data_IF_357112965737
#
_entry.id   IF_357112965737
#
_cell.length_a   1.000
_cell.length_b   1.000
_cell.length_c   1.000
_cell.angle_alpha   90.00
_cell.angle_beta   90.00
_cell.angle_gamma   90.00
#
_symmetry.space_group_name_H-M   'P 1'
#
loop_
_entity.id
_entity.type
_entity.pdbx_description
1 polymer ?
#
# COMPACT_ATOMS: atom_id res chain seq x y z
N UNK A 1 -34.82 -48.95 16.15
CA UNK A 1 -34.43 -47.37 16.32
C UNK A 1 -32.86 -47.16 17.05
N UNK A 2 -31.75 -46.87 16.72
CA UNK A 2 -30.76 -46.66 17.49
C UNK A 2 -30.92 -45.37 17.94
N UNK A 3 -30.39 -45.37 19.49
CA UNK A 3 -30.81 -44.04 20.57
C UNK A 3 -29.89 -42.84 19.95
N UNK A 4 -30.12 -41.83 19.83
CA UNK A 4 -29.91 -40.73 19.27
C UNK A 4 -28.78 -40.10 20.09
N UNK A 5 -27.68 -39.66 19.95
CA UNK A 5 -26.29 -39.31 20.81
C UNK A 5 -26.98 -37.64 20.98
N UNK A 6 -27.10 -37.48 22.42
CA UNK A 6 -27.43 -36.63 22.86
C UNK A 6 -26.55 -35.46 22.68
N UNK A 7 -26.62 -34.49 21.91
CA UNK A 7 -25.23 -33.13 21.86
C UNK A 7 -24.66 -32.91 23.54
N UNK A 8 -22.99 -32.70 23.75
CA UNK A 8 -23.09 -32.30 25.07
C UNK A 8 -23.85 -30.75 25.19
N UNK A 9 -24.21 -30.88 26.52
CA UNK A 9 -24.59 -29.65 26.70
C UNK A 9 -23.54 -28.99 27.68
N UNK A 10 -23.14 -27.38 27.34
CA UNK A 10 -22.35 -26.85 27.89
C UNK A 10 -22.88 -26.52 29.21
N UNK A 11 -21.54 -26.20 30.39
CA UNK A 11 -22.35 -26.19 31.62
C UNK A 11 -22.42 -24.75 31.83
N UNK A 12 -23.66 -24.94 33.14
CA UNK A 12 -24.19 -23.43 33.10
C UNK A 12 -22.89 -22.57 33.79
N UNK A 13 -21.84 -23.25 34.26
CA UNK A 13 -20.73 -22.26 34.62
C UNK A 13 -19.60 -21.26 33.39
N UNK A 14 -19.86 -22.18 32.72
CA UNK A 14 -19.47 -21.40 31.14
C UNK A 14 -20.50 -20.60 30.53
N UNK A 15 -21.60 -20.72 30.35
CA UNK A 15 -22.68 -19.95 30.37
C UNK A 15 -22.74 -18.40 31.09
N UNK A 16 -22.40 -18.63 32.16
CA UNK A 16 -22.51 -17.47 33.29
C UNK A 16 -21.12 -16.87 33.26
N UNK A 17 -20.23 -17.25 32.92
CA UNK A 17 -18.31 -16.60 32.44
C UNK A 17 -18.94 -16.00 30.77
N UNK A 18 -19.58 -16.56 29.92
CA UNK A 18 -19.63 -15.84 28.74
C UNK A 18 -20.34 -14.55 29.33
N UNK A 19 -21.82 -14.56 29.54
CA UNK A 19 -22.74 -13.46 30.04
C UNK A 19 -21.79 -12.38 30.95
N UNK A 20 -21.23 -12.65 31.66
CA UNK A 20 -20.22 -11.58 32.28
C UNK A 20 -19.00 -11.52 31.68
N UNK A 21 -18.10 -11.81 30.78
CA UNK A 21 -17.52 -11.47 29.57
C UNK A 21 -18.31 -10.67 28.46
N UNK A 22 -19.01 -10.55 28.08
CA UNK A 22 -20.05 -10.27 27.36
C UNK A 22 -20.62 -8.73 27.91
N UNK A 23 -20.68 -8.92 28.96
CA UNK A 23 -21.44 -7.60 29.86
C UNK A 23 -19.97 -6.43 30.05
N UNK A 24 -18.93 -7.37 30.73
CA UNK A 24 -17.93 -6.55 30.28
C UNK A 24 -17.20 -5.67 29.36
N UNK A 25 -17.42 -6.31 27.93
CA UNK A 25 -17.22 -5.73 27.07
C UNK A 25 -18.01 -4.82 26.28
N UNK A 26 -19.47 -4.74 26.87
CA UNK A 26 -20.38 -3.83 26.28
C UNK A 26 -20.13 -2.55 27.31
N UNK A 27 -19.68 -2.88 28.49
CA UNK A 27 -19.04 -1.60 29.19
C UNK A 27 -18.03 -1.21 28.76
N UNK A 28 -17.18 -2.08 28.46
CA UNK A 28 -15.88 -1.34 27.96
C UNK A 28 -16.19 -0.66 26.49
N UNK A 29 -16.59 -1.08 26.08
CA UNK A 29 -17.10 -0.30 24.65
C UNK A 29 -17.46 0.96 24.92
N UNK A 30 -18.74 1.16 25.85
CA UNK A 30 -19.49 2.43 25.94
C UNK A 30 -18.53 3.27 26.78
N UNK A 31 -17.33 2.51 27.55
CA UNK A 31 -16.69 3.80 28.11
C UNK A 31 -15.35 4.70 27.13
N UNK A 32 -15.20 3.33 26.28
CA UNK A 32 -14.50 4.05 25.07
C UNK A 32 -15.06 4.77 24.10
N UNK A 33 -16.22 4.75 23.78
CA UNK A 33 -16.71 5.99 22.82
C UNK A 33 -17.07 7.02 23.72
N UNK A 34 -17.45 7.38 25.37
CA UNK A 34 -17.37 7.95 25.67
C UNK A 34 -16.00 8.92 26.67
N UNK A 35 -14.96 8.27 26.53
CA UNK A 35 -13.55 9.07 26.31
C UNK A 35 -13.38 9.24 24.93
N UNK A 36 -13.34 8.81 23.97
CA UNK A 36 -13.03 8.92 22.59
C UNK A 36 -14.01 10.70 22.43
N UNK A 37 -15.21 11.10 22.90
CA UNK A 37 -16.08 12.28 22.81
C UNK A 37 -15.20 13.05 23.79
N UNK A 38 -15.09 12.73 24.73
CA UNK A 38 -14.61 13.82 26.13
C UNK A 38 -13.04 13.92 25.29
N UNK A 39 -11.76 13.38 24.85
CA UNK A 39 -10.95 13.76 24.56
C UNK A 39 -11.14 14.35 22.84
N UNK A 40 -12.04 14.59 22.10
CA UNK A 40 -11.90 15.05 20.81
C UNK A 40 -12.27 16.73 21.24
N UNK A 41 -13.31 16.86 22.51
CA UNK A 41 -13.69 17.68 22.98
C UNK A 41 -12.62 18.41 23.39
N UNK A 42 -11.49 17.83 24.31
CA UNK A 42 -10.56 18.59 25.25
C UNK A 42 -9.55 19.15 23.97
N UNK A 43 -9.11 18.36 22.81
CA UNK A 43 -8.73 18.58 21.44
C UNK A 43 -9.17 19.75 20.87
N UNK A 44 -10.39 20.04 20.69
CA UNK A 44 -10.74 21.50 19.93
C UNK A 44 -10.90 22.77 21.30
N UNK A 45 -11.15 22.20 22.24
CA UNK A 45 -10.59 23.17 23.23
C UNK A 45 -9.55 23.98 23.34
N UNK A 46 -8.47 22.78 23.34
CA UNK A 46 -6.87 23.05 23.10
C UNK A 46 -6.55 23.89 22.33
N UNK A 47 -7.26 23.66 20.71
CA UNK A 47 -6.67 24.29 19.74
C UNK A 47 -7.46 26.10 19.68
N UNK A 48 -8.96 26.02 20.09
CA UNK A 48 -9.42 27.45 20.65
C UNK A 48 -8.36 28.43 21.50
N UNK A 49 -8.12 27.62 22.61
CA UNK A 49 -7.12 28.12 23.59
C UNK A 49 -6.11 28.65 23.22
N UNK A 50 -5.29 27.98 22.01
CA UNK A 50 -4.31 28.05 22.06
C UNK A 50 -4.18 29.61 20.16
N UNK A 51 -5.34 29.69 19.61
CA UNK A 51 -5.67 30.30 18.66
C UNK A 51 -5.77 31.64 19.66
N UNK A 52 -7.11 31.94 20.86
CA UNK A 52 -7.11 32.67 21.57
C UNK A 52 -6.20 33.56 22.14
N UNK A 53 -5.21 32.90 22.77
CA UNK A 53 -3.92 33.26 23.11
C UNK A 53 -3.01 33.95 22.50
N UNK A 54 -3.40 33.66 21.31
CA UNK A 54 -2.10 34.05 20.05
C UNK A 54 -2.90 35.60 19.49
N UNK A 55 -4.30 35.55 19.72
CA UNK A 55 -5.10 36.84 19.39
C UNK A 55 -5.08 37.67 20.48
N UNK A 56 -5.13 37.51 21.75
CA UNK A 56 -4.81 38.18 23.19
C UNK A 56 -3.31 38.80 23.29
N UNK A 57 -2.43 37.64 22.74
CA UNK A 57 -1.09 38.60 22.72
C UNK A 57 -0.68 39.59 21.06
N UNK A 58 -1.36 39.08 20.37
CA UNK A 58 -1.46 40.40 19.37
C UNK A 58 -2.07 41.12 19.87
N UNK A 59 -3.42 41.28 20.52
CA UNK A 59 -4.45 42.71 20.76
C UNK A 59 -3.74 43.35 21.91
N UNK A 60 -2.55 43.05 22.76
CA UNK A 60 -1.59 43.76 23.36
C UNK A 60 -0.38 44.13 23.17
N UNK A 61 0.00 43.69 21.97
CA UNK A 61 0.90 44.34 21.48
C UNK A 61 1.95 43.23 21.58
N UNK A 62 1.83 42.10 22.27
CA UNK A 62 3.23 41.21 22.98
C UNK A 62 3.03 39.20 22.00
N UNK A 63 4.10 38.96 21.90
CA UNK A 63 4.19 38.00 20.55
C UNK A 63 3.76 36.37 21.39
N UNK A 64 3.15 35.72 20.99
CA UNK A 64 3.30 34.66 21.10
C UNK A 64 4.18 33.33 20.60
N UNK A 65 4.76 33.04 21.75
CA UNK A 65 5.21 31.64 21.07
C UNK A 65 4.76 30.71 21.82
N UNK A 66 5.20 29.47 21.11
CA UNK A 66 4.49 28.28 20.81
C UNK A 66 5.57 27.45 21.82
N UNK A 67 4.80 26.47 23.50
CA UNK A 67 5.72 25.43 23.65
C UNK A 67 6.68 24.79 22.94
N UNK A 68 7.71 24.31 23.46
CA UNK A 68 8.89 23.29 22.91
C UNK A 68 8.49 22.26 22.71
N UNK A 69 8.45 21.45 21.44
CA UNK A 69 8.44 20.21 21.67
C UNK A 69 9.39 19.37 22.68
N UNK A 70 8.12 18.51 23.02
CA UNK A 70 9.04 16.93 23.92
C UNK A 70 9.14 16.01 23.18
N UNK A 71 9.14 15.61 22.10
CA UNK A 71 9.37 14.44 21.08
C UNK A 71 9.98 14.96 19.86
N UNK A 72 11.13 13.96 19.83
CA UNK A 72 12.29 14.12 18.33
C UNK A 72 12.00 12.55 18.40
N UNK A 73 12.29 12.66 16.84
CA UNK A 73 12.49 11.28 16.19
C UNK A 73 13.60 11.16 15.43
N UNK A 74 14.76 10.36 15.45
CA UNK A 74 15.89 10.44 15.65
C UNK A 74 16.59 9.41 14.52
N UNK A 75 16.54 9.97 13.00
CA UNK A 75 16.80 8.85 12.37
C UNK A 75 18.66 8.60 12.11
N UNK A 76 19.19 7.18 11.92
CA UNK A 76 20.56 7.25 11.49
C UNK A 76 21.04 7.51 9.76
N UNK A 77 21.68 8.45 9.88
CA UNK A 77 22.10 8.50 8.03
C UNK A 77 23.07 7.91 7.45
N UNK A 78 24.37 8.18 8.67
CA UNK A 78 25.93 6.91 8.27
C UNK A 78 25.99 6.05 8.93
N UNK A 79 27.48 5.52 8.44
CA UNK A 79 27.75 4.13 8.75
C UNK A 79 28.20 3.94 10.29
N UNK A 80 28.75 3.17 10.30
CA UNK A 80 29.92 2.48 11.84
C UNK A 80 31.34 3.34 11.35
N UNK A 81 31.41 3.19 10.35
CA UNK A 81 33.26 3.29 9.91
C UNK A 81 33.85 4.65 10.35
N UNK A 82 35.03 4.48 10.45
CA UNK A 82 35.71 5.57 11.12
C UNK A 82 34.94 6.57 12.29
N UNK A 83 34.08 5.90 12.91
CA UNK A 83 33.15 6.62 13.88
C UNK A 83 34.36 6.78 15.61
N UNK A 84 34.51 7.90 15.84
CA UNK A 84 35.02 8.08 17.32
C UNK A 84 34.13 7.09 18.42
N UNK A 85 34.49 6.68 19.13
CA UNK A 85 34.15 6.26 20.18
C UNK A 85 33.29 6.41 21.09
N UNK A 86 33.12 7.89 21.84
CA UNK A 86 32.20 8.75 22.14
C UNK A 86 31.08 9.00 21.33
N UNK A 87 30.43 9.30 20.14
CA UNK A 87 29.24 9.33 19.31
C UNK A 87 29.20 7.55 19.15
N UNK A 88 30.09 6.62 18.69
CA UNK A 88 29.68 5.01 18.87
C UNK A 88 28.78 4.52 19.83
N UNK A 89 29.52 5.38 20.93
CA UNK A 89 28.87 4.51 22.36
C UNK A 89 26.75 5.34 22.24
N UNK A 90 27.10 6.61 21.95
CA UNK A 90 25.67 7.68 22.00
C UNK A 90 24.80 6.90 20.94
N UNK A 91 25.05 6.43 19.59
CA UNK A 91 24.48 5.53 19.32
C UNK A 91 23.88 4.16 19.42
N UNK A 92 24.82 3.74 20.78
CA UNK A 92 24.31 2.65 21.18
C UNK A 92 23.29 2.40 21.98
N UNK A 93 23.36 4.06 23.11
CA UNK A 93 22.56 4.07 23.70
C UNK A 93 21.06 4.76 23.10
N UNK A 94 20.81 4.83 22.18
CA UNK A 94 20.10 5.23 21.48
C UNK A 94 19.66 4.14 20.95
N UNK A 95 19.60 2.90 20.78
CA UNK A 95 20.06 1.82 19.86
C UNK A 95 19.63 2.25 18.24
N UNK A 96 19.96 3.00 18.00
CA UNK A 96 20.66 3.14 16.64
C UNK A 96 22.27 2.15 15.87
N UNK A 97 21.79 1.14 15.97
CA UNK A 97 23.03 0.06 15.68
C UNK A 97 23.20 0.10 14.08
N UNK A 98 22.20 0.26 13.27
CA UNK A 98 22.02 0.37 12.05
C UNK A 98 21.72 1.61 11.06
N UNK A 99 22.38 2.07 9.94
CA UNK A 99 21.84 2.90 8.56
C UNK A 99 19.93 2.49 9.11
N UNK A 100 19.79 4.07 8.85
CA UNK A 100 18.20 4.06 8.63
C UNK A 100 17.04 3.80 9.87
N UNK A 101 18.16 3.01 10.69
CA UNK A 101 17.21 2.85 12.16
C UNK A 101 16.73 4.33 12.58
N UNK A 102 15.68 3.62 13.07
CA UNK A 102 14.46 5.17 13.82
C UNK A 102 14.40 4.89 15.27
N UNK A 103 14.32 5.96 16.01
CA UNK A 103 13.52 5.55 17.48
C UNK A 103 12.97 7.19 17.88
N UNK A 104 11.90 6.95 18.73
CA UNK A 104 11.21 8.22 18.85
C UNK A 104 12.74 9.02 20.69
N UNK A 105 12.67 9.57 20.84
CA UNK A 105 13.75 10.37 22.19
C UNK A 105 12.94 11.02 22.64
N UNK A 106 12.24 11.22 24.08
CA UNK A 106 11.96 12.17 25.04
C UNK A 106 12.84 13.76 24.75
N UNK A 107 12.81 15.09 24.73
CA UNK A 107 13.63 15.60 24.40
C UNK A 107 13.68 16.71 25.74
N UNK A 108 15.01 16.60 26.86
CA UNK A 108 15.17 16.99 27.71
C UNK A 108 16.59 17.56 27.88
N UNK A 109 17.13 18.86 29.03
CA UNK A 109 18.11 18.98 29.05
C UNK A 109 19.48 18.34 28.83
N UNK A 110 19.13 16.21 29.05
CA UNK A 110 20.08 15.85 29.33
C UNK A 110 20.28 14.87 28.03
N UNK A 111 19.21 14.62 26.79
CA UNK A 111 19.05 14.18 25.75
C UNK A 111 19.45 15.33 24.69
N UNK A 112 19.37 16.21 24.48
CA UNK A 112 20.00 17.31 23.79
C UNK A 112 21.15 17.36 23.97
N UNK A 113 22.49 17.57 24.97
CA UNK A 113 23.44 17.47 24.52
C UNK A 113 24.17 16.02 24.07
N UNK A 114 23.58 14.81 23.97
CA UNK A 114 23.52 13.58 23.79
C UNK A 114 23.37 13.84 22.22
N UNK A 115 22.69 14.25 21.26
CA UNK A 115 22.00 14.52 19.82
C UNK A 115 23.05 15.65 19.84
N UNK A 116 23.85 16.58 20.13
CA UNK A 116 24.71 17.19 19.83
C UNK A 116 25.57 16.33 19.04
N UNK A 117 26.19 15.57 19.96
CA UNK A 117 27.10 14.51 19.96
C UNK A 117 27.28 13.82 18.96
N UNK A 118 26.06 13.03 18.29
CA UNK A 118 25.44 12.27 17.39
C UNK A 118 25.25 12.81 16.22
N UNK A 119 25.24 14.50 16.04
CA UNK A 119 24.86 15.39 15.26
C UNK A 119 25.23 14.83 13.67
N UNK A 120 26.34 15.02 13.33
CA UNK A 120 27.23 14.89 12.10
C UNK A 120 26.76 13.20 11.28
N UNK A 121 25.72 12.45 12.24
CA UNK A 121 25.82 11.02 11.99
C UNK A 121 24.02 10.45 12.09
N UNK A 122 23.17 11.81 12.32
CA UNK A 122 22.21 11.13 12.63
C UNK A 122 21.51 12.77 12.11
N UNK A 123 19.91 12.39 11.29
CA UNK A 123 18.80 13.37 10.96
C UNK A 123 17.71 13.06 12.28
N UNK A 124 17.42 14.39 12.46
CA UNK A 124 15.99 14.41 13.74
C UNK A 124 15.60 15.53 13.66
N UNK A 125 14.19 15.55 14.06
CA UNK A 125 13.47 16.78 14.09
C UNK A 125 12.12 16.13 14.77
N UNK A 126 10.45 16.94 14.65
CA UNK A 126 9.94 16.71 15.45
C UNK A 126 8.51 15.99 14.45
N UNK A 127 8.35 14.78 14.90
CA UNK A 127 6.92 14.19 14.05
C UNK A 127 6.02 14.59 14.69
N UNK A 128 4.44 14.69 13.61
CA UNK A 128 3.43 14.96 14.01
C UNK A 128 3.24 13.81 14.13
N UNK A 129 1.78 13.84 14.42
CA UNK A 129 0.90 12.99 15.15
C UNK A 129 0.86 11.80 13.83
N UNK A 130 0.42 12.34 12.82
CA UNK A 130 0.35 11.37 11.59
C UNK A 130 1.63 10.83 10.86
N UNK A 131 2.54 10.92 11.12
CA UNK A 131 3.82 10.55 10.99
C UNK A 131 4.28 9.45 12.12
N UNK A 132 4.05 9.49 13.50
CA UNK A 132 3.77 8.85 14.30
C UNK A 132 2.88 7.78 14.05
N UNK A 133 1.72 7.95 13.60
CA UNK A 133 0.56 6.69 13.31
C UNK A 133 1.75 6.29 12.27
N UNK A 134 1.83 6.21 10.77
CA UNK A 134 2.26 6.17 9.95
C UNK A 134 3.63 5.19 10.19
N UNK A 135 4.47 5.63 11.26
CA UNK A 135 5.70 4.94 11.43
C UNK A 135 5.22 3.95 12.45
N UNK A 136 4.33 3.82 13.38
CA UNK A 136 3.80 2.55 13.84
C UNK A 136 3.23 1.41 13.60
N UNK A 137 1.70 1.76 12.49
CA UNK A 137 1.45 1.16 11.68
C UNK A 137 2.42 0.31 10.89
N UNK A 138 3.08 1.35 9.46
CA UNK A 138 4.05 0.36 8.79
C UNK A 138 4.66 -0.20 8.89
N UNK A 139 5.67 0.22 10.18
CA UNK A 139 7.21 0.04 10.36
C UNK A 139 7.07 -0.30 11.53
N UNK A 140 5.91 -0.22 12.86
CA UNK A 140 6.04 -0.79 14.09
C UNK A 140 6.38 -2.08 14.28
N UNK A 141 7.28 -2.40 14.81
CA UNK A 141 7.78 -3.76 15.74
C UNK A 141 7.75 -3.97 17.03
N UNK A 142 7.60 -4.67 17.71
CA UNK A 142 7.17 -5.30 19.34
C UNK A 142 8.61 -5.60 19.37
N UNK A 143 8.76 -5.26 20.91
CA UNK A 143 9.97 -6.27 21.07
C UNK A 143 9.71 -6.92 23.16
N UNK A 144 9.18 -8.42 22.14
CA UNK A 144 8.39 -9.51 23.54
C UNK A 144 9.63 -10.60 23.81
N UNK A 145 10.00 -10.44 24.81
CA UNK A 145 10.56 -11.00 25.17
C UNK A 145 12.35 -11.78 24.66
N UNK A 146 12.46 -10.22 24.18
CA UNK A 146 14.07 -10.42 23.26
C UNK A 146 13.72 -10.52 22.00
N UNK A 147 12.41 -10.79 21.09
CA UNK A 147 12.39 -11.27 20.05
C UNK A 147 11.89 -10.07 19.13
N UNK A 148 12.30 -10.19 17.66
CA UNK A 148 11.12 -9.21 17.30
C UNK A 148 10.23 -9.47 16.51
N UNK A 149 9.05 -8.75 17.05
CA UNK A 149 7.68 -9.35 17.02
C UNK A 149 6.66 -7.96 16.02
N UNK A 150 6.37 -8.61 14.74
CA UNK A 150 5.47 -7.41 14.00
C UNK A 150 4.35 -7.04 14.71
N UNK A 151 3.51 -5.89 15.32
CA UNK A 151 2.28 -5.51 15.24
C UNK A 151 1.38 -5.70 14.64
N UNK A 152 0.84 -7.05 14.72
CA UNK A 152 0.03 -7.28 13.77
C UNK A 152 -1.48 -6.84 14.75
N UNK A 153 -1.79 -7.18 15.98
CA UNK A 153 -2.25 -7.10 16.40
C UNK A 153 -3.13 -6.53 18.19
N UNK A 154 -3.93 -5.80 18.52
CA UNK A 154 -3.78 -5.08 20.06
C UNK A 154 -3.73 -6.13 21.08
N UNK A 155 -3.50 -7.09 21.19
CA UNK A 155 -3.34 -8.13 21.87
C UNK A 155 -2.00 -7.78 22.34
N UNK A 156 -1.03 -8.01 21.20
CA UNK A 156 0.18 -7.80 21.70
C UNK A 156 0.61 -6.57 22.37
N UNK A 157 0.00 -5.29 22.44
CA UNK A 157 0.23 -4.03 22.73
C UNK A 157 0.02 -4.23 24.75
N UNK A 158 -0.99 -4.81 24.32
CA UNK A 158 -2.11 -4.65 25.69
C UNK A 158 -1.21 -6.23 26.92
N UNK A 159 -1.19 -7.11 26.36
CA UNK A 159 0.28 -7.61 27.11
C UNK A 159 1.07 -7.51 27.62
N UNK A 160 1.82 -6.56 26.97
CA UNK A 160 3.05 -6.05 27.23
C UNK A 160 3.40 -4.51 28.11
N UNK A 161 2.34 -3.58 28.02
CA UNK A 161 1.98 -2.37 28.10
C UNK A 161 -0.03 -2.27 29.11
N UNK A 162 -0.01 -3.19 28.98
CA UNK A 162 -1.70 -2.87 29.40
C UNK A 162 -1.43 -2.50 30.91
N UNK A 163 -0.52 -3.01 31.74
CA UNK A 163 -0.48 -2.50 33.30
C UNK A 163 -0.34 -1.36 32.91
N UNK A 164 -0.17 -0.40 32.10
CA UNK A 164 0.10 1.16 32.01
C UNK A 164 -0.86 1.87 31.63
N UNK A 165 -1.89 1.38 31.58
CA UNK A 165 -3.15 1.78 30.62
C UNK A 165 -3.19 1.65 29.22
N UNK A 166 -1.95 1.23 29.02
CA UNK A 166 -1.75 1.23 26.86
C UNK A 166 -2.43 -0.09 26.19
N UNK A 167 -3.16 -0.64 25.72
CA UNK A 167 -3.97 -1.16 25.50
C UNK A 167 -4.07 -1.19 23.91
N UNK A 168 -4.22 -0.13 23.11
CA UNK A 168 -3.72 -0.58 21.64
C UNK A 168 -3.20 0.30 21.09
N UNK A 169 -2.88 0.43 19.84
CA UNK A 169 -1.39 0.86 18.97
C UNK A 169 -1.78 2.30 19.16
N UNK A 170 -3.27 2.93 19.32
CA UNK A 170 -3.54 4.32 19.19
C UNK A 170 -3.54 4.94 20.78
N UNK A 171 -3.41 4.45 21.66
CA UNK A 171 -2.51 4.44 23.26
C UNK A 171 -1.55 4.81 22.97
N UNK A 172 -0.51 3.84 22.57
CA UNK A 172 0.75 3.90 22.48
C UNK A 172 1.41 5.35 21.72
N UNK A 173 0.50 5.53 20.37
CA UNK A 173 0.67 6.71 19.49
C UNK A 173 0.44 8.06 20.21
N UNK A 174 -0.78 7.92 21.15
CA UNK A 174 -0.78 9.01 21.77
C UNK A 174 0.16 9.26 23.32
N UNK A 175 0.30 8.20 23.55
CA UNK A 175 1.63 8.33 25.05
C UNK A 175 3.23 8.30 24.57
N UNK A 176 2.94 8.35 23.06
CA UNK A 176 4.52 8.76 22.45
C UNK A 176 4.45 10.32 22.21
N UNK A 177 2.98 10.79 21.34
CA UNK A 177 3.13 12.01 21.14
C UNK A 177 2.75 12.93 22.03
N UNK A 178 2.27 12.87 23.15
CA UNK A 178 2.14 13.51 24.43
C UNK A 178 3.30 13.50 25.63
N UNK A 179 4.14 12.44 25.29
CA UNK A 179 5.23 12.45 26.45
C UNK A 179 4.30 11.82 27.68
N UNK A 180 3.79 10.92 27.41
CA UNK A 180 3.00 10.27 28.69
C UNK A 180 3.94 9.82 29.85
N UNK A 181 3.13 9.89 31.16
CA UNK A 181 4.29 9.44 32.13
C UNK A 181 4.96 7.86 31.93
N UNK A 182 4.66 7.31 31.08
CA UNK A 182 5.54 5.76 30.88
C UNK A 182 5.74 5.70 29.22
N UNK A 183 6.10 6.76 28.70
CA UNK A 183 7.10 7.51 27.62
C UNK A 183 8.58 6.14 27.23
N UNK A 184 8.79 6.03 28.45
CA UNK A 184 10.25 5.05 28.59
C UNK A 184 9.58 3.73 28.32
N UNK A 185 8.86 3.34 28.72
CA UNK A 185 8.40 1.46 28.74
C UNK A 185 7.96 1.79 27.40
N UNK A 186 6.66 2.27 26.93
CA UNK A 186 6.18 2.10 25.42
C UNK A 186 7.08 2.64 24.62
N UNK A 187 8.66 3.51 24.39
CA UNK A 187 9.77 3.22 23.74
C UNK A 187 10.47 2.07 23.32
N UNK A 188 10.79 1.85 24.76
CA UNK A 188 11.29 0.60 25.14
C UNK A 188 10.94 -0.80 25.01
N UNK A 189 9.80 -0.67 24.48
CA UNK A 189 8.73 -1.64 24.22
C UNK A 189 8.78 -1.55 22.19
N UNK A 190 9.07 -0.31 21.32
CA UNK A 190 9.30 -0.63 20.52
C UNK A 190 10.19 -1.07 20.08
N UNK A 191 11.28 -1.87 19.11
CA UNK A 191 11.90 -2.02 18.40
C UNK A 191 12.23 -1.16 17.65
N UNK A 192 13.37 -0.81 17.21
CA UNK A 192 14.15 0.68 16.46
C UNK A 192 13.22 0.30 15.38
N UNK A 193 12.84 1.19 14.75
CA UNK A 193 12.39 1.21 13.19
C UNK A 193 13.32 0.96 12.47
N UNK A 194 12.72 0.25 11.18
CA UNK A 194 14.39 -0.13 10.49
C UNK A 194 13.44 0.39 8.63
N UNK A 195 13.80 1.97 8.69
CA UNK A 195 13.41 2.52 7.37
C UNK A 195 13.98 2.62 6.39
N UNK A 196 13.72 2.65 5.49
CA UNK A 196 13.64 2.33 3.71
C UNK A 196 14.59 3.60 3.29
N UNK A 197 16.10 3.63 2.21
CA UNK A 197 16.48 4.55 1.80
C UNK A 197 15.25 5.97 1.61
N UNK A 198 15.38 6.94 1.42
CA UNK A 198 14.07 7.88 1.09
C UNK A 198 14.45 7.94 -0.40
N UNK A 199 12.91 8.22 -0.75
CA UNK A 199 12.76 8.38 -2.62
C UNK A 199 13.44 9.52 -2.82
N UNK A 200 14.42 9.49 -3.69
CA UNK A 200 14.85 10.91 -4.46
C UNK A 200 16.39 10.71 -3.44
N UNK A 201 16.71 10.08 -2.95
CA UNK A 201 18.03 10.04 -2.17
C UNK A 201 18.11 10.70 -1.07
N UNK A 202 19.39 10.50 -0.66
CA UNK A 202 20.25 11.83 0.62
C UNK A 202 20.95 13.16 -0.71
N UNK A 203 20.65 14.43 -0.13
CA UNK A 203 20.55 15.26 -0.86
C UNK A 203 22.25 15.39 -0.69
N UNK A 204 22.97 15.36 0.99
CA UNK A 204 24.71 15.43 1.23
C UNK A 204 24.56 14.92 2.51
N UNK A 205 25.24 14.18 3.35
CA UNK A 205 24.95 13.42 4.13
C UNK A 205 26.23 13.89 5.36
N UNK A 206 27.24 14.86 4.74
CA UNK A 206 27.92 15.41 5.43
C UNK A 206 27.67 16.44 5.94
N UNK A 207 26.90 17.24 5.15
CA UNK A 207 26.55 18.69 5.61
C UNK A 207 25.51 18.83 6.39
N UNK A 208 25.57 20.51 7.01
CA UNK A 208 24.14 20.15 7.96
C UNK A 208 22.83 20.47 7.34
N UNK A 209 22.11 20.33 7.85
CA UNK A 209 20.33 20.91 7.10
C UNK A 209 20.65 22.44 6.69
N UNK A 210 20.83 23.05 7.98
CA UNK A 210 21.27 24.60 7.26
C UNK A 210 21.95 25.08 6.30
N UNK A 211 22.85 23.89 5.57
CA UNK A 211 24.13 24.29 4.58
C UNK A 211 23.24 24.07 3.34
N UNK A 212 22.10 23.11 3.60
CA UNK A 212 21.68 22.27 2.48
C UNK A 212 22.19 20.81 2.44
N UNK A 213 22.24 20.25 3.51
CA UNK A 213 22.55 19.07 3.65
C UNK A 213 21.36 18.26 4.39
N UNK A 214 21.84 16.85 5.25
CA UNK A 214 21.10 16.10 5.43
C UNK A 214 21.17 16.09 7.37
N UNK A 215 22.31 16.30 7.95
CA UNK A 215 22.26 15.74 9.38
C UNK A 215 22.02 17.39 9.95
N UNK A 216 21.52 16.57 11.40
CA UNK A 216 21.33 17.72 12.27
C UNK A 216 19.61 17.87 12.56
N UNK A 217 19.31 19.04 13.10
CA UNK A 217 17.71 19.45 13.47
C UNK A 217 17.16 19.99 12.20
N UNK A 218 16.08 19.03 11.88
CA UNK A 218 15.39 19.61 10.77
C UNK A 218 13.81 20.03 11.11
N UNK A 219 13.66 20.28 12.42
CA UNK A 219 12.64 20.22 12.84
C UNK A 219 11.36 19.46 12.57
N UNK A 220 10.19 20.45 11.79
CA UNK A 220 9.25 19.82 11.34
C UNK A 220 9.20 19.34 9.81
N UNK A 221 10.38 19.75 8.60
CA UNK A 221 11.11 19.02 7.54
C UNK A 221 11.17 17.76 7.70
N UNK A 222 11.90 16.96 8.92
CA UNK A 222 11.61 15.87 9.40
C UNK A 222 10.44 14.93 8.88
N UNK A 223 9.39 15.53 8.81
CA UNK A 223 7.87 14.59 8.03
C UNK A 223 7.78 14.40 6.94
N UNK A 224 8.48 15.19 6.34
CA UNK A 224 8.81 15.03 5.01
C UNK A 224 9.74 14.03 4.41
N UNK A 225 10.62 14.32 5.22
CA UNK A 225 12.01 13.13 5.11
C UNK A 225 11.37 12.03 5.59
N UNK A 226 10.14 11.54 6.98
CA UNK A 226 9.84 10.24 6.59
C UNK A 226 8.68 9.35 5.91
N UNK A 227 8.10 10.51 5.40
CA UNK A 227 6.79 10.36 4.26
C UNK A 227 7.79 9.48 3.17
N UNK A 228 9.21 10.18 2.78
CA UNK A 228 9.96 9.91 1.71
C UNK A 228 10.77 8.50 2.03
N UNK A 229 10.72 8.45 3.33
CA UNK A 229 11.39 6.75 4.04
C UNK A 229 10.25 5.60 4.23
N UNK A 230 9.19 6.12 4.83
CA UNK A 230 7.88 5.11 4.92
C UNK A 230 7.35 4.70 3.89
N UNK A 231 6.69 5.48 2.79
CA UNK A 231 6.69 4.90 1.50
C UNK A 231 7.72 3.97 0.79
N UNK A 232 6.60 2.84 0.49
CA UNK A 232 7.83 2.08 -0.78
C UNK A 232 7.07 2.61 -1.95
N UNK A 233 8.31 2.92 -2.64
CA UNK A 233 8.38 3.12 -4.19
C UNK A 233 7.82 2.17 -5.12
N UNK A 234 6.56 3.12 -5.32
CA UNK A 234 5.43 2.20 -5.61
C UNK A 234 5.68 2.93 -7.51
N UNK A 235 5.01 1.92 -8.13
CA UNK A 235 4.43 2.90 -9.55
C UNK A 235 4.26 4.21 -9.64
N UNK A 236 3.42 4.31 -8.79
CA UNK A 236 2.68 5.56 -8.35
C UNK A 236 3.71 7.08 -7.89
N UNK A 237 4.51 6.97 -7.82
CA UNK A 237 5.38 7.71 -6.91
C UNK A 237 6.50 7.65 -8.17
N UNK A 238 6.47 7.37 -9.36
CA UNK A 238 7.79 7.43 -10.25
C UNK A 238 7.18 7.92 -12.00
N UNK A 239 5.80 7.63 -12.03
CA UNK A 239 5.02 8.26 -13.09
C UNK A 239 4.54 9.15 -12.84
N UNK A 240 4.03 10.39 -13.75
CA UNK A 240 3.38 11.83 -13.62
C UNK A 240 2.24 10.68 -13.64
N UNK A 241 0.92 11.37 -12.72
CA UNK A 241 -0.72 10.81 -12.10
C UNK A 241 -1.32 10.89 -13.86
N UNK A 242 -0.56 11.48 -14.64
CA UNK A 242 -1.52 11.38 -15.79
C UNK A 242 -0.90 9.86 -16.83
N UNK A 243 -0.01 9.05 -16.15
CA UNK A 243 0.49 7.79 -17.39
C UNK A 243 -0.52 6.69 -15.96
N UNK A 244 -0.84 7.01 -14.79
CA UNK A 244 -0.58 5.90 -13.39
C UNK A 244 -2.25 5.23 -13.66
N UNK A 245 -3.28 6.17 -14.68
CA UNK A 245 -4.77 5.86 -14.69
C UNK A 245 -5.11 5.80 -16.13
N UNK A 246 -5.91 5.06 -16.74
CA UNK A 246 -6.23 5.59 -18.10
C UNK A 246 -7.61 6.30 -17.69
N UNK A 247 -7.20 7.58 -17.87
CA UNK A 247 -7.49 8.81 -18.09
C UNK A 247 -8.79 8.50 -18.77
N UNK A 248 -10.31 8.50 -18.03
CA UNK A 248 -11.38 8.48 -18.57
C UNK A 248 -11.65 9.82 -18.72
N UNK A 249 -11.19 10.74 -19.80
CA UNK A 249 -11.14 11.93 -20.15
C UNK A 249 -12.52 12.33 -20.97
N UNK A 250 -13.67 12.27 -19.95
CA UNK A 250 -14.91 13.04 -20.57
C UNK A 250 -15.03 13.83 -19.64
N UNK A 251 -14.85 15.49 -19.74
CA UNK A 251 -15.21 16.69 -19.19
C UNK A 251 -14.71 16.98 -18.00
N UNK A 252 -13.21 16.33 -18.09
CA UNK A 252 -12.44 17.12 -16.71
C UNK A 252 -12.55 15.84 -15.70
N UNK A 253 -13.49 14.91 -15.46
CA UNK A 253 -13.86 14.15 -14.30
C UNK A 253 -12.33 13.12 -13.91
N UNK A 254 -11.99 12.84 -12.78
CA UNK A 254 -10.71 11.76 -12.22
C UNK A 254 -11.21 11.18 -11.46
N UNK A 255 -11.13 9.44 -11.72
CA UNK A 255 -11.65 8.85 -10.90
C UNK A 255 -10.93 7.83 -10.15
N UNK A 256 -11.18 7.61 -9.19
CA UNK A 256 -10.30 6.85 -8.21
C UNK A 256 -9.77 5.23 -8.63
N UNK A 257 -10.79 4.56 -9.07
CA UNK A 257 -10.80 3.26 -9.67
C UNK A 257 -11.65 3.73 -10.94
N UNK A 258 -11.39 2.25 -11.69
CA UNK A 258 -12.09 1.45 -12.80
C UNK A 258 -13.75 1.34 -12.97
N UNK A 259 -13.88 0.95 -11.55
CA UNK A 259 -15.62 0.98 -11.28
C UNK A 259 -16.32 2.15 -11.37
N UNK A 260 -15.77 3.22 -10.77
CA UNK A 260 -16.26 4.53 -10.40
C UNK A 260 -16.40 5.08 -11.20
N UNK A 261 -15.10 5.21 -12.16
CA UNK A 261 -15.15 5.57 -13.81
C UNK A 261 -16.58 5.35 -14.51
N UNK A 262 -16.74 3.61 -14.55
CA UNK A 262 -17.43 3.14 -15.62
C UNK A 262 -19.53 3.43 -15.14
N UNK A 263 -19.51 3.76 -13.33
CA UNK A 263 -20.48 3.14 -13.09
C UNK A 263 -21.18 4.86 -13.50
N UNK A 264 -20.13 5.96 -13.19
CA UNK A 264 -20.50 7.52 -13.65
C UNK A 264 -20.89 7.62 -15.37
N UNK A 265 -20.05 6.61 -15.97
CA UNK A 265 -20.03 7.20 -17.27
C UNK A 265 -21.57 6.38 -18.13
N UNK A 266 -21.82 5.30 -17.17
CA UNK A 266 -23.38 4.42 -17.64
C UNK A 266 -24.72 5.44 -17.25
N UNK A 267 -24.15 5.81 -15.76
CA UNK A 267 -25.21 7.02 -15.18
C UNK A 267 -25.40 7.79 -16.37
N UNK A 268 -24.31 8.67 -16.91
CA UNK A 268 -24.18 10.06 -17.22
C UNK A 268 -25.02 9.81 -19.43
N UNK A 269 -24.61 8.60 -19.68
CA UNK A 269 -25.01 8.32 -21.17
C UNK A 269 -26.74 7.33 -21.05
N UNK A 270 -27.08 7.37 -19.80
CA UNK A 270 -28.36 5.96 -19.31
C UNK A 270 -28.33 4.71 -19.90
N UNK A 271 -27.05 4.28 -20.24
CA UNK A 271 -26.78 2.69 -20.66
C UNK A 271 -26.85 1.56 -19.23
N UNK A 272 -27.57 1.02 -19.85
CA UNK A 272 -27.19 -0.41 -18.70
C UNK A 272 -26.74 -1.73 -19.60
N UNK A 273 -24.97 -2.01 -19.00
CA UNK A 273 -24.84 -3.55 -19.40
C UNK A 273 -25.33 -4.53 -18.92
N UNK A 274 -25.83 -5.42 -19.27
CA UNK A 274 -26.12 -6.36 -18.74
C UNK A 274 -27.60 -6.63 -18.63
N UNK A 275 -28.67 -5.23 -19.23
CA UNK A 275 -30.30 -5.24 -18.99
C UNK A 275 -30.78 -6.28 -19.92
N UNK A 276 -30.31 -6.67 -21.15
CA UNK A 276 -30.78 -7.69 -21.90
C UNK A 276 -30.92 -9.36 -21.28
N UNK A 277 -29.70 -9.56 -20.27
CA UNK A 277 -29.34 -11.17 -19.51
C UNK A 277 -30.58 -11.36 -18.84
N UNK A 278 -30.79 -12.51 -18.68
CA UNK A 278 -31.76 -13.21 -18.10
C UNK A 278 -30.52 -13.38 -16.76
N UNK A 279 -31.64 -13.97 -15.69
CA UNK A 279 -30.86 -14.01 -14.53
C UNK A 279 -29.62 -15.52 -14.32
N UNK A 280 -29.85 -16.25 -15.38
CA UNK A 280 -29.31 -17.33 -15.80
C UNK A 280 -28.03 -17.04 -16.80
N UNK A 281 -28.07 -15.82 -17.28
CA UNK A 281 -27.12 -15.35 -18.11
C UNK A 281 -25.73 -14.91 -17.02
N UNK A 282 -26.76 -14.24 -16.15
CA UNK A 282 -25.89 -12.91 -15.53
C UNK A 282 -25.28 -13.65 -14.45
N UNK A 283 -25.46 -15.00 -13.85
CA UNK A 283 -24.81 -16.08 -13.45
C UNK A 283 -23.74 -16.72 -13.91
N UNK A 284 -23.88 -17.18 -14.99
CA UNK A 284 -23.00 -17.61 -16.06
C UNK A 284 -22.04 -16.39 -16.06
N UNK A 285 -22.10 -15.17 -17.08
CA UNK A 285 -21.27 -14.33 -16.68
C UNK A 285 -20.48 -14.01 -16.02
N UNK A 286 -20.87 -14.13 -14.86
CA UNK A 286 -20.40 -13.86 -13.60
C UNK A 286 -18.99 -15.30 -13.29
N UNK A 287 -19.42 -16.12 -13.72
CA UNK A 287 -18.61 -17.37 -13.42
C UNK A 287 -17.44 -17.34 -14.62
N UNK A 288 -18.07 -16.88 -15.82
CA UNK A 288 -17.15 -16.50 -17.04
C UNK A 288 -15.98 -15.42 -16.76
N UNK A 289 -16.76 -14.44 -15.90
CA UNK A 289 -15.74 -13.05 -15.24
C UNK A 289 -14.47 -13.98 -14.52
N UNK A 290 -14.77 -14.87 -13.60
CA UNK A 290 -13.75 -15.58 -12.81
C UNK A 290 -12.46 -16.41 -13.85
N UNK A 291 -13.09 -16.94 -14.82
CA UNK A 291 -12.22 -17.60 -15.78
C UNK A 291 -11.34 -16.43 -16.20
N UNK A 292 -11.93 -15.59 -17.06
CA UNK A 292 -11.67 -14.15 -17.41
C UNK A 292 -10.13 -13.96 -16.33
N UNK A 293 -10.53 -13.98 -15.26
CA UNK A 293 -9.76 -13.44 -14.02
C UNK A 293 -8.70 -14.14 -14.09
N UNK A 294 -8.84 -15.31 -14.18
CA UNK A 294 -7.41 -16.57 -14.28
C UNK A 294 -6.51 -16.48 -15.19
N UNK A 295 -7.37 -16.10 -16.69
CA UNK A 295 -6.30 -15.81 -17.59
C UNK A 295 -5.37 -14.52 -17.31
N UNK A 296 -6.11 -13.49 -16.74
CA UNK A 296 -5.54 -12.51 -16.47
C UNK A 296 -3.83 -12.73 -15.43
N UNK A 297 -3.71 -13.87 -14.89
CA UNK A 297 -2.66 -14.50 -14.16
C UNK A 297 -1.62 -15.34 -15.15
N UNK A 298 -2.17 -15.69 -16.46
CA UNK A 298 -1.74 -16.23 -17.17
C UNK A 298 -0.80 -15.35 -17.83
N UNK A 299 -1.11 -14.19 -18.05
CA UNK A 299 -0.52 -13.24 -18.61
C UNK A 299 0.49 -12.11 -17.67
N UNK A 300 0.44 -12.66 -16.37
CA UNK A 300 0.93 -11.42 -15.15
C UNK A 300 2.45 -12.64 -15.50
N UNK A 301 2.27 -13.95 -15.20
CA UNK A 301 3.09 -15.28 -15.24
C UNK A 301 4.03 -14.62 -16.26
N UNK A 302 3.16 -14.53 -17.69
CA UNK A 302 4.32 -14.43 -19.26
C UNK A 302 4.80 -13.33 -19.12
N UNK A 303 4.92 -11.99 -18.66
CA UNK A 303 5.07 -10.76 -18.32
C UNK A 303 6.28 -11.26 -17.28
N UNK A 304 6.44 -11.66 -15.50
CA UNK A 304 6.66 -12.07 -15.32
C UNK A 304 8.40 -12.75 -15.73
N UNK A 305 7.73 -13.21 -16.79
CA UNK A 305 9.36 -14.14 -17.42
C UNK A 305 10.34 -12.99 -18.11
N UNK A 306 9.10 -12.25 -19.17
CA UNK A 306 10.07 -11.35 -19.59
C UNK A 306 9.76 -9.94 -20.01
N UNK A 307 10.65 -8.29 -19.43
CA UNK A 307 10.04 -7.22 -19.69
C UNK A 307 10.77 -6.64 -20.55
N UNK A 308 11.28 -7.37 -21.30
CA UNK A 308 11.90 -6.44 -22.76
C UNK A 308 11.47 -5.31 -23.14
N UNK A 309 10.10 -6.00 -23.64
CA UNK A 309 9.22 -4.94 -24.25
C UNK A 309 8.95 -3.94 -23.34
N UNK A 310 8.64 -3.88 -22.26
CA UNK A 310 8.60 -2.52 -21.16
C UNK A 310 9.87 -1.65 -20.72
N UNK A 311 10.98 -2.64 -21.00
CA UNK A 311 12.51 -1.86 -21.03
C UNK A 311 13.05 -0.32 -22.01
N UNK A 312 12.18 -1.23 -23.28
CA UNK A 312 12.63 0.15 -24.39
C UNK A 312 11.26 0.58 -25.05
N UNK A 313 10.10 0.82 -24.23
CA UNK A 313 8.84 0.60 -24.54
C UNK A 313 9.10 2.03 -25.23
N UNK A 314 9.09 2.81 -26.35
CA UNK A 314 9.44 4.20 -26.63
C UNK A 314 8.49 4.83 -26.27
N UNK A 315 7.64 5.02 -26.19
CA UNK A 315 6.15 5.77 -25.63
C UNK A 315 6.62 6.10 -23.89
N UNK A 316 7.07 5.01 -23.51
CA UNK A 316 7.51 5.31 -22.12
C UNK A 316 8.74 6.11 -22.06
N UNK A 317 10.17 6.12 -22.76
CA UNK A 317 11.17 6.76 -22.17
C UNK A 317 11.40 7.68 -23.51
N UNK A 318 10.57 7.83 -24.32
CA UNK A 318 10.91 9.25 -25.06
C UNK A 318 11.20 10.42 -24.20
N UNK A 319 10.55 11.08 -22.79
CA UNK A 319 10.70 12.60 -22.20
C UNK A 319 12.19 11.81 -21.48
N UNK A 320 12.55 10.72 -21.46
CA UNK A 320 13.78 10.06 -20.53
C UNK A 320 14.57 10.85 -20.91
N UNK A 321 15.88 11.34 -19.86
CA UNK A 321 17.50 11.97 -19.81
C UNK A 321 17.62 10.84 -19.59
N UNK A 322 19.19 10.54 -19.93
CA UNK A 322 20.36 9.59 -20.10
C UNK A 322 20.35 8.81 -18.72
N UNK A 323 20.47 10.01 -17.58
CA UNK A 323 20.45 9.80 -16.25
C UNK A 323 19.00 8.82 -15.79
N UNK A 324 17.77 8.80 -16.15
CA UNK A 324 16.66 8.25 -15.89
C UNK A 324 16.32 6.77 -17.06
N UNK A 325 16.65 7.39 -18.02
CA UNK A 325 16.79 5.85 -18.72
C UNK A 325 17.80 4.73 -18.24
N UNK A 326 19.11 5.27 -18.07
CA UNK A 326 20.08 3.88 -16.52
C UNK A 326 18.99 2.86 -15.70
N UNK A 327 18.78 4.46 -15.00
CA UNK A 327 17.66 3.64 -13.49
C UNK A 327 16.54 3.42 -14.31
N UNK A 328 15.92 3.66 -15.07
CA UNK A 328 14.66 2.69 -16.04
C UNK A 328 15.19 1.35 -16.49
N UNK A 329 16.08 1.38 -16.77
CA UNK A 329 16.35 -0.24 -17.56
C UNK A 329 17.33 -0.75 -16.91
N UNK A 330 18.35 0.05 -15.56
CA UNK A 330 18.94 -1.44 -14.76
C UNK A 330 18.32 -1.48 -13.70
N UNK A 331 17.46 -0.57 -13.30
CA UNK A 331 16.83 -0.54 -11.55
C UNK A 331 15.37 -1.20 -11.46
N UNK A 332 14.61 0.06 -12.18
CA UNK A 332 13.22 -0.07 -12.12
C UNK A 332 12.45 -1.16 -12.67
N UNK A 333 12.78 -1.41 -14.29
CA UNK A 333 12.16 -2.81 -15.12
C UNK A 333 12.66 -3.75 -14.23
N UNK A 334 14.08 -4.07 -14.00
CA UNK A 334 14.55 -5.45 -12.68
C UNK A 334 13.02 -5.58 -11.94
N UNK A 335 13.13 -4.32 -11.09
CA UNK A 335 12.28 -4.63 -9.66
C UNK A 335 11.25 -5.02 -9.86
N UNK A 336 10.82 -4.41 -10.91
CA UNK A 336 8.97 -4.88 -11.56
C UNK A 336 8.88 -6.44 -11.64
N UNK A 337 9.63 -6.67 -12.76
CA UNK A 337 9.93 -8.11 -13.10
C UNK A 337 10.34 -8.79 -11.64
N UNK A 338 10.89 -8.63 -10.90
CA UNK A 338 10.98 -9.43 -9.35
C UNK A 338 9.81 -9.22 -8.90
N UNK A 339 8.66 -8.20 -8.68
CA UNK A 339 7.47 -7.91 -7.81
C UNK A 339 6.55 -8.80 -8.70
N UNK A 340 6.36 -9.04 -9.87
CA UNK A 340 5.44 -9.33 -10.64
C UNK A 340 5.98 -11.01 -10.58
N UNK A 341 7.14 -11.87 -10.78
CA UNK A 341 7.31 -12.74 -10.56
C UNK A 341 7.17 -13.42 -8.30
N UNK A 342 7.26 -12.08 -7.82
CA UNK A 342 7.22 -12.95 -6.50
C UNK A 342 5.48 -12.53 -6.23
N UNK A 343 4.49 -11.80 -6.78
CA UNK A 343 2.86 -11.76 -6.88
C UNK A 343 2.78 -13.52 -7.71
N UNK A 344 3.06 -13.40 -8.84
CA UNK A 344 2.80 -14.62 -9.26
C UNK A 344 3.01 -16.16 -8.52
N UNK A 345 4.19 -16.41 -7.79
CA UNK A 345 4.41 -16.81 -6.94
C UNK A 345 3.42 -17.12 -6.06
N UNK A 346 2.73 -15.77 -5.30
CA UNK A 346 2.23 -15.88 -4.43
C UNK A 346 0.57 -16.35 -4.71
N UNK A 347 0.71 -16.30 -5.67
CA UNK A 347 -1.25 -16.79 -6.68
C UNK A 347 -0.68 -18.37 -6.92
N UNK A 348 0.61 -19.02 -6.48
CA UNK A 348 0.96 -20.70 -6.55
C UNK A 348 1.38 -21.14 -7.85
N UNK A 349 1.50 -20.09 -8.60
CA UNK A 349 2.44 -19.98 -10.14
C UNK A 349 3.99 -20.38 -10.46
N UNK A 350 4.28 -21.18 -9.33
CA UNK A 350 5.75 -21.46 -9.11
C UNK A 350 6.51 -23.04 -9.27
N UNK A 351 7.63 -22.62 -9.80
CA UNK A 351 8.10 -24.14 -9.69
C UNK A 351 8.90 -24.81 -11.21
N UNK A 352 9.42 -25.65 -11.57
CA UNK A 352 10.67 -26.18 -12.50
C UNK A 352 9.20 -26.15 -13.61
N UNK A 353 7.90 -27.03 -13.73
CA UNK A 353 7.19 -27.29 -14.30
C UNK A 353 6.00 -25.67 -14.64
N UNK A 354 6.20 -24.61 -13.36
CA UNK A 354 5.06 -24.14 -13.87
C UNK A 354 4.78 -23.18 -15.30
N UNK A 355 5.78 -23.07 -16.23
CA UNK A 355 6.36 -22.84 -17.33
C UNK A 355 4.92 -23.87 -18.68
N UNK A 356 4.92 -24.76 -18.08
CA UNK A 356 4.38 -25.96 -19.07
C UNK A 356 2.45 -26.30 -18.53
N UNK A 357 2.37 -26.39 -17.54
CA UNK A 357 1.21 -26.17 -16.39
C UNK A 357 0.34 -24.71 -16.84
N UNK A 358 1.28 -23.62 -16.82
CA UNK A 358 0.63 -22.23 -17.67
C UNK A 358 -0.07 -22.07 -18.52
N UNK A 359 0.88 -23.15 -19.39
CA UNK A 359 0.57 -22.85 -21.30
C UNK A 359 -0.62 -23.82 -21.74
N UNK A 360 -0.76 -24.89 -20.55
CA UNK A 360 -1.72 -25.68 -20.89
C UNK A 360 -3.00 -25.57 -20.18
N UNK A 361 -3.21 -24.45 -18.90
CA UNK A 361 -4.14 -23.89 -18.33
C UNK A 361 -5.00 -23.03 -19.32
N UNK A 362 -3.85 -22.20 -19.74
CA UNK A 362 -4.28 -20.87 -20.97
C UNK A 362 -5.10 -21.79 -22.23
N UNK A 363 -4.03 -22.45 -22.68
CA UNK A 363 -4.86 -23.45 -23.97
C UNK A 363 -6.22 -23.84 -23.85
N UNK A 364 -6.30 -24.58 -22.44
CA UNK A 364 -7.59 -25.24 -21.81
C UNK A 364 -8.56 -23.93 -21.38
N UNK A 365 -8.26 -22.80 -21.19
CA UNK A 365 -9.57 -21.58 -20.85
C UNK A 365 -9.64 -21.05 -22.01
N UNK A 366 -9.30 -20.52 -23.08
CA UNK A 366 -9.07 -20.32 -24.53
C UNK A 366 -9.66 -20.79 -25.11
N UNK A 367 -9.72 -22.81 -25.30
CA UNK A 367 -10.84 -23.48 -25.90
C UNK A 367 -11.78 -22.98 -25.08
N UNK A 368 -12.50 -22.95 -23.61
CA UNK A 368 -13.56 -23.16 -23.39
C UNK A 368 -14.22 -22.00 -23.52
N UNK A 369 -13.74 -20.81 -23.53
CA UNK A 369 -14.49 -19.22 -23.76
C UNK A 369 -14.29 -19.54 -25.51
N UNK A 370 -13.67 -19.57 -26.66
CA UNK A 370 -14.06 -20.13 -28.08
C UNK A 370 -15.40 -21.51 -27.80
N UNK A 371 -15.31 -22.47 -27.43
CA UNK A 371 -17.11 -23.19 -27.18
C UNK A 371 -17.86 -22.40 -27.17
N UNK A 372 -18.14 -21.37 -25.85
CA UNK A 372 -18.91 -20.38 -25.54
C UNK A 372 -19.43 -19.48 -26.31
N UNK A 373 -18.53 -18.83 -27.01
CA UNK A 373 -18.64 -17.89 -27.93
C UNK A 373 -19.53 -18.73 -29.31
N UNK A 374 -18.93 -20.36 -29.43
CA UNK A 374 -19.14 -20.19 -30.74
C UNK A 374 -19.40 -19.55 -31.99
N UNK A 375 -20.27 -19.56 -32.59
CA UNK A 375 -20.35 -18.78 -33.84
C UNK A 375 -21.10 -17.28 -33.47
N UNK A 376 -21.60 -16.97 -32.21
CA UNK A 376 -22.56 -16.12 -31.82
C UNK A 376 -21.31 -14.12 -31.90
N UNK A 377 -22.43 -13.60 -32.02
CA UNK A 377 -21.46 -12.07 -32.24
C UNK A 377 -20.94 -11.70 -31.05
N UNK A 378 -21.84 -11.81 -30.06
CA UNK A 378 -21.14 -12.20 -28.63
C UNK A 378 -21.42 -13.34 -27.36
N UNK A 379 -21.10 -13.50 -26.53
CA UNK A 379 -21.15 -14.33 -25.62
C UNK A 379 -22.54 -14.75 -25.54
N UNK A 380 -23.99 -14.00 -25.02
CA UNK A 380 -24.66 -13.91 -24.87
C UNK A 380 -25.61 -13.91 -26.05
N UNK A 381 -25.32 -14.07 -27.45
CA UNK A 381 -25.85 -13.75 -28.70
C UNK A 381 -27.38 -12.54 -28.59
N UNK A 382 -26.98 -11.24 -28.00
CA UNK A 382 -27.56 -10.37 -28.05
C UNK A 382 -26.92 -9.19 -29.05
N UNK A 383 -28.01 -8.63 -29.35
CA UNK A 383 -27.76 -7.27 -30.20
C UNK A 383 -26.61 -6.10 -29.96
N UNK A 384 -25.98 -5.96 -28.49
CA UNK A 384 -25.29 -4.89 -27.61
C UNK A 384 -24.18 -6.00 -26.90
N UNK A 385 -23.10 -5.43 -26.44
CA UNK A 385 -22.01 -6.73 -25.97
C UNK A 385 -22.65 -6.22 -24.71
N UNK A 386 -22.34 -7.19 -23.34
CA UNK A 386 -22.15 -7.81 -22.19
C UNK A 386 -21.14 -7.15 -21.62
N UNK A 387 -21.19 -7.07 -20.33
CA UNK A 387 -19.93 -7.05 -19.10
C UNK A 387 -19.02 -8.04 -19.78
N UNK A 388 -19.56 -9.05 -19.58
CA UNK A 388 -18.37 -10.18 -20.16
C UNK A 388 -18.08 -9.79 -21.43
N UNK A 389 -18.51 -9.53 -22.19
CA UNK A 389 -17.85 -9.10 -23.89
C UNK A 389 -16.51 -8.07 -23.44
N UNK A 390 -17.04 -7.23 -23.00
CA UNK A 390 -16.21 -5.75 -22.64
C UNK A 390 -15.05 -6.46 -21.69
N UNK A 391 -14.98 -7.39 -20.99
CA UNK A 391 -14.32 -8.10 -20.04
C UNK A 391 -13.04 -9.00 -21.17
N UNK A 392 -13.65 -9.74 -21.43
CA UNK A 392 -13.36 -10.74 -22.92
C UNK A 392 -12.57 -10.09 -23.43
N UNK A 393 -12.80 -8.70 -24.16
CA UNK A 393 -12.19 -7.89 -24.94
C UNK A 393 -10.61 -7.39 -24.44
N UNK A 394 -11.00 -6.86 -23.70
CA UNK A 394 -10.28 -6.26 -22.31
C UNK A 394 -8.67 -7.27 -22.35
N UNK A 395 -9.11 -8.72 -21.87
CA UNK A 395 -8.10 -9.58 -21.58
C UNK A 395 -7.45 -10.37 -22.92
N UNK A 396 -8.43 -10.66 -24.24
CA UNK A 396 -8.41 -11.30 -24.80
C UNK A 396 -7.21 -10.15 -25.73
N UNK A 397 -7.68 -8.93 -26.09
CA UNK A 397 -6.52 -7.85 -27.13
C UNK A 397 -5.14 -8.19 -26.75
N UNK A 398 -4.92 -8.46 -25.39
CA UNK A 398 -3.58 -8.91 -24.65
C UNK A 398 -3.00 -9.84 -25.53
N UNK A 399 -3.90 -11.01 -25.30
CA UNK A 399 -3.30 -11.75 -26.23
C UNK A 399 -2.87 -11.81 -27.61
N UNK A 400 -3.41 -10.96 -28.21
CA UNK A 400 -3.30 -10.36 -30.05
C UNK A 400 -2.14 -9.59 -30.04
N UNK A 401 -2.21 -8.63 -29.51
CA UNK A 401 -1.37 -7.43 -29.84
C UNK A 401 -0.72 -7.12 -28.86
N UNK A 402 -0.30 -7.78 -28.18
CA UNK A 402 0.78 -7.38 -26.80
C UNK A 402 1.93 -8.53 -26.75
N UNK A 403 3.32 -7.91 -26.79
CA UNK A 403 4.38 -9.41 -26.50
C UNK A 403 4.18 -10.23 -25.49
N UNK A 404 4.54 -11.78 -25.45
CA UNK A 404 4.07 -12.39 -24.29
C UNK A 404 5.26 -13.67 -24.73
N UNK A 405 5.75 -14.36 -23.69
CA UNK A 405 6.36 -15.43 -23.29
C UNK A 405 5.48 -16.72 -23.88
N UNK A 406 6.70 -17.29 -25.23
CA UNK A 406 5.93 -17.99 -25.34
C UNK A 406 4.68 -17.86 -26.89
N UNK A 407 4.97 -16.97 -27.75
CA UNK A 407 3.98 -16.11 -28.14
C UNK A 407 3.71 -16.79 -29.47
N UNK A 408 5.09 -17.28 -29.64
CA UNK A 408 4.73 -18.46 -31.39
C UNK A 408 3.91 -19.50 -31.04
N UNK A 409 4.08 -20.35 -29.94
CA UNK A 409 3.18 -21.52 -29.68
C UNK A 409 1.90 -20.68 -29.36
N UNK A 410 1.58 -19.67 -28.69
CA UNK A 410 -0.01 -19.31 -28.03
C UNK A 410 -0.51 -18.82 -29.46
N UNK A 411 0.04 -17.86 -30.13
CA UNK A 411 -0.32 -17.17 -31.76
C UNK A 411 -0.82 -18.49 -32.33
N UNK A 412 0.23 -19.31 -32.91
CA UNK A 412 -0.45 -20.50 -33.47
C UNK A 412 -1.64 -21.26 -32.99
N UNK A 413 -1.35 -21.49 -31.55
CA UNK A 413 -3.00 -22.58 -30.99
C UNK A 413 -3.81 -21.63 -31.06
N UNK A 414 -3.91 -20.46 -31.05
CA UNK A 414 -4.91 -19.39 -31.30
C UNK A 414 -5.84 -19.15 -32.70
N UNK A 415 -4.64 -19.11 -33.61
CA UNK A 415 -4.97 -18.98 -35.37
C UNK A 415 -5.83 -20.58 -35.85
N UNK A 416 -5.41 -21.86 -34.63
CA UNK A 416 -5.69 -23.05 -35.11
C UNK A 416 -7.11 -23.37 -34.82
N UNK A 417 -7.03 -22.83 -33.30
CA UNK A 417 -8.41 -23.69 -32.27
C UNK A 417 -9.01 -23.26 -32.08
N UNK A 418 -9.00 -21.20 -31.69
CA UNK A 418 -9.73 -20.39 -31.58
C UNK A 418 -9.93 -19.29 -32.31
N UNK A 419 -10.14 -19.39 -33.65
CA UNK A 419 -10.26 -18.67 -34.55
C UNK A 419 -11.74 -17.29 -34.68
N UNK A 420 -12.49 -17.85 -33.85
CA UNK A 420 -13.57 -17.27 -33.56
C UNK A 420 -12.94 -16.07 -32.87
N UNK A 421 -12.64 -16.76 -31.65
CA UNK A 421 -12.01 -15.47 -30.47
C UNK A 421 -11.19 -14.25 -31.29
N UNK A 422 -10.50 -14.99 -31.98
CA UNK A 422 -9.90 -13.93 -32.60
C UNK A 422 -10.27 -12.98 -33.61
N UNK A 423 -11.33 -13.17 -34.21
CA UNK A 423 -12.30 -12.79 -34.76
C UNK A 423 -13.70 -11.54 -33.72
N UNK A 424 -13.83 -12.25 -32.80
CA UNK A 424 -14.38 -11.44 -32.16
C UNK A 424 -13.24 -10.39 -31.57
N UNK A 425 -12.49 -10.19 -31.11
CA UNK A 425 -11.12 -9.37 -31.02
C UNK A 425 -11.26 -7.98 -31.48
N UNK A 426 -11.07 -8.85 -32.89
CA UNK A 426 -10.83 -7.80 -34.38
C UNK A 426 -11.99 -6.48 -34.41
N UNK A 427 -13.60 -7.65 -34.51
CA UNK A 427 -14.63 -6.86 -34.51
C UNK A 427 -15.00 -5.70 -33.23
N UNK A 428 -14.65 -6.42 -32.33
CA UNK A 428 -14.67 -5.66 -30.79
C UNK A 428 -13.90 -4.25 -31.09
N UNK A 429 -12.70 -4.49 -31.60
CA UNK A 429 -11.75 -3.43 -31.78
C UNK A 429 -12.69 -2.30 -33.01
N UNK A 430 -12.93 -2.73 -33.85
CA UNK A 430 -14.07 -2.28 -35.46
C UNK A 430 -14.76 -1.46 -35.07
N UNK A 431 -15.23 -1.92 -34.20
CA UNK A 431 -17.07 -1.53 -33.70
C UNK A 431 -16.79 -0.12 -32.77
N UNK A 432 -15.60 -0.24 -32.47
CA UNK A 432 -15.82 0.43 -30.92
C UNK A 432 -14.39 1.52 -30.57
N UNK A 433 -13.29 1.06 -31.29
CA UNK A 433 -12.10 1.68 -31.18
C UNK A 433 -11.98 2.39 -32.61
N UNK A 434 -12.52 2.95 -33.40
CA UNK A 434 -12.23 3.95 -34.92
C UNK A 434 -10.85 4.54 -34.69
N UNK A 435 -10.45 5.11 -33.26
CA UNK A 435 -9.13 6.06 -32.87
C UNK A 435 -8.02 4.72 -32.79
N UNK A 436 -8.42 3.63 -32.86
CA UNK A 436 -6.90 2.60 -32.15
C UNK A 436 -6.16 2.76 -32.74
N UNK A 437 -5.77 2.96 -34.41
CA UNK A 437 -4.62 3.48 -35.05
C UNK A 437 -3.91 4.89 -34.44
N UNK A 438 -4.54 5.38 -34.22
CA UNK A 438 -3.60 7.24 -33.93
C UNK A 438 -3.23 6.74 -32.75
N UNK A 439 -3.37 5.92 -31.85
CA UNK A 439 -2.59 5.45 -30.66
C UNK A 439 -1.69 4.56 -30.66
N UNK A 440 -1.00 4.36 -32.20
CA UNK A 440 -0.16 3.11 -32.48
C UNK A 440 1.20 3.54 -33.63
N UNK A 441 1.36 4.80 -33.66
CA UNK A 441 1.93 5.21 -33.76
C UNK A 441 2.43 6.31 -33.29
#
# INVERSE_FOLDING_TARGET
>A
MAPSKKVPQVPETVLKRRKQRADARTKAAQHKVTVAAKNKEKKSQYFKRAEKLKREAEAKGDFYVPAEHQVAFVVRIRGINQLHPKPRKALQILRLRQINNGVFVKLNKATLPLLRIIEPYVAWGYPNNRTIHDLLYKRGYAKVDGNRVPITDNTIVEKSLGKYNIICLEDLAHEIATVGPHFKEATNFLWPFKLNNPTGGWTKKTNHFVEGGDFGNREDQLNNLLRRMTEQCSLYNVLPREHLYPLIDSDGFFFKNVMEGLDFLLAKYGKSLDSGLTPKERAQALALSALLDELTWMLAYSRGQDFSWLREDRKIIEDFGLVQLYFWRNWIVPQMQKRTRRRVRGYGLSGKSAGKEVTIRTEAMLEALASLLNSNKYFFDVNEPSWLDCKAFAVLVQFKYTPLHNEARLKQFMKDRTPNLMTFVTRMKEEFWSDWVTISD
#
